data_IF_910166177573
#
_entry.id   IF_910166177573
#
_cell.length_a   1.000
_cell.length_b   1.000
_cell.length_c   1.000
_cell.angle_alpha   90.00
_cell.angle_beta   90.00
_cell.angle_gamma   90.00
#
_symmetry.space_group_name_H-M   'P 1'
#
loop_
_entity.id
_entity.type
_entity.pdbx_description
1 polymer ?
#
# COMPACT_ATOMS: atom_id res chain seq x y z
N UNK A 1 -1.71 5.35 -6.97
CA UNK A 1 -2.68 5.19 -6.11
C UNK A 1 -1.72 4.87 -4.60
N UNK A 2 -2.54 5.62 -3.96
CA UNK A 2 -1.74 5.98 -2.07
C UNK A 2 -2.07 4.84 -1.07
N UNK A 3 -1.11 3.80 -0.87
CA UNK A 3 -1.72 3.21 0.77
C UNK A 3 -2.93 3.35 1.10
N UNK A 4 -3.65 1.32 0.78
CA UNK A 4 -4.84 1.01 0.66
C UNK A 4 -5.02 0.46 2.05
N UNK A 5 -4.31 -0.13 2.73
CA UNK A 5 -4.49 -0.73 4.23
C UNK A 5 -5.72 -1.14 4.37
N UNK A 6 -5.88 -2.19 3.81
CA UNK A 6 -6.87 -3.44 3.46
C UNK A 6 -8.73 -2.87 3.56
N UNK A 7 -8.77 -1.32 3.13
CA UNK A 7 -9.59 -1.13 2.69
C UNK A 7 -10.06 -0.82 1.28
N UNK A 8 -10.99 -2.15 1.03
CA UNK A 8 -11.04 -2.65 -0.13
C UNK A 8 -12.17 -1.85 -1.24
N UNK A 9 -13.02 -1.11 0.35
CA UNK A 9 -14.44 -0.48 -0.52
C UNK A 9 -14.00 0.88 -0.98
N UNK A 10 -13.29 1.46 -0.31
CA UNK A 10 -12.41 2.54 -0.90
C UNK A 10 -11.29 2.49 -2.09
N UNK A 11 -11.30 1.51 -2.59
CA UNK A 11 -10.51 1.00 -3.87
C UNK A 11 -11.45 1.00 -4.60
N UNK A 12 -12.23 0.66 -4.56
CA UNK A 12 -13.47 0.33 -5.29
C UNK A 12 -14.14 1.86 -5.75
N UNK A 13 -14.88 2.68 -4.41
CA UNK A 13 -14.93 3.36 -4.77
C UNK A 13 -13.86 4.89 -5.77
N UNK A 14 -12.54 4.43 -5.34
CA UNK A 14 -11.62 5.40 -6.13
C UNK A 14 -11.29 4.68 -7.59
N UNK A 15 -11.84 3.48 -8.15
CA UNK A 15 -12.07 3.35 -9.56
C UNK A 15 -12.90 3.46 -10.17
N UNK A 16 -14.25 3.61 -9.51
CA UNK A 16 -15.15 4.19 -9.86
C UNK A 16 -15.14 6.00 -10.37
N UNK A 17 -14.69 6.49 -8.85
CA UNK A 17 -14.96 7.70 -9.50
C UNK A 17 -13.55 8.81 -10.59
N UNK A 18 -12.68 7.68 -10.75
CA UNK A 18 -12.09 8.16 -11.55
C UNK A 18 -12.32 7.35 -13.31
N UNK A 19 -13.19 6.02 -12.80
CA UNK A 19 -13.43 5.87 -14.07
C UNK A 19 -12.92 4.77 -14.69
N UNK A 20 -11.65 3.86 -14.00
CA UNK A 20 -10.39 3.61 -14.16
C UNK A 20 -10.85 1.96 -15.41
N UNK A 21 -10.23 1.53 -16.57
CA UNK A 21 -10.70 1.17 -17.19
C UNK A 21 -9.18 0.05 -17.70
N UNK A 22 -9.44 -1.21 -18.68
CA UNK A 22 -8.57 -1.74 -19.09
C UNK A 22 -7.66 -0.98 -20.01
N UNK A 23 -7.70 -0.32 -20.62
CA UNK A 23 -7.07 0.80 -21.03
C UNK A 23 -5.95 2.42 -20.47
N UNK A 24 -6.79 1.88 -19.35
CA UNK A 24 -5.79 2.86 -18.09
C UNK A 24 -4.57 1.57 -17.01
N UNK A 25 -3.51 2.45 -16.92
CA UNK A 25 -2.37 2.20 -16.22
C UNK A 25 -2.42 2.63 -14.51
N UNK A 26 -2.84 1.77 -13.86
CA UNK A 26 -2.96 1.92 -12.20
C UNK A 26 -1.29 1.37 -11.37
N UNK A 27 -0.74 2.12 -11.13
CA UNK A 27 0.16 2.14 -10.06
C UNK A 27 0.27 1.86 -8.63
N UNK A 28 0.44 0.80 -7.57
CA UNK A 28 0.24 1.36 -5.93
C UNK A 28 1.13 0.93 -5.62
N UNK A 29 1.26 1.91 -4.68
CA UNK A 29 2.90 2.30 -3.95
C UNK A 29 3.23 1.15 -2.69
N UNK A 30 2.54 0.39 -2.43
CA UNK A 30 2.80 -1.18 -1.60
C UNK A 30 1.63 -0.26 -0.65
N UNK A 31 1.93 -1.01 0.79
CA UNK A 31 0.99 -1.10 2.24
C UNK A 31 -0.65 -1.33 1.48
N UNK A 32 -0.74 -2.11 1.10
CA UNK A 32 -2.17 -3.10 0.59
C UNK A 32 -3.19 -3.53 1.69
N UNK A 33 -2.13 -4.65 2.99
CA UNK A 33 -2.28 -4.69 3.74
C UNK A 33 -2.67 -4.46 4.96
N UNK A 34 -2.68 -4.96 5.88
CA UNK A 34 -3.11 -4.40 7.25
C UNK A 34 -4.12 -3.41 7.77
N UNK A 35 -4.20 -3.22 8.86
CA UNK A 35 -4.66 -2.30 9.97
C UNK A 35 -6.80 -2.50 9.17
N UNK A 36 -6.82 -2.39 7.70
CA UNK A 36 -8.37 -2.75 7.78
C UNK A 36 -9.29 -4.27 7.60
N UNK A 37 -10.17 -4.11 7.67
CA UNK A 37 -10.66 -5.63 7.32
C UNK A 37 -10.13 -6.98 6.24
N UNK A 38 -10.28 -5.73 4.73
CA UNK A 38 -10.25 -6.78 2.90
C UNK A 38 -8.56 -6.58 2.74
N UNK A 39 -7.49 -6.97 3.66
CA UNK A 39 -6.76 -7.25 2.77
C UNK A 39 -6.80 -8.65 1.48
N UNK A 40 -6.91 -9.24 2.15
CA UNK A 40 -7.03 -10.59 1.16
C UNK A 40 -7.90 -10.03 -0.18
N UNK A 41 -9.12 -9.58 -0.09
CA UNK A 41 -9.63 -8.56 -1.30
C UNK A 41 -9.03 -7.98 -2.28
N UNK A 42 -8.28 -7.28 -1.35
CA UNK A 42 -7.23 -6.32 -2.64
C UNK A 42 -5.91 -6.82 -2.70
N UNK A 43 -5.27 -8.18 -2.17
CA UNK A 43 -4.51 -9.59 -2.73
C UNK A 43 -5.26 -9.58 -4.10
N UNK A 44 -6.56 -10.19 -4.19
CA UNK A 44 -7.03 -11.10 -5.41
C UNK A 44 -7.01 -9.58 -6.78
N UNK A 45 -7.54 -9.02 -6.08
CA UNK A 45 -8.28 -7.64 -7.12
C UNK A 45 -6.60 -7.35 -8.17
N UNK A 46 -5.50 -6.94 -7.06
CA UNK A 46 -4.06 -6.87 -7.78
C UNK A 46 -3.75 -8.12 -8.90
N UNK A 47 -3.84 -9.17 -8.11
CA UNK A 47 -2.97 -10.68 -8.67
C UNK A 47 -3.77 -10.96 -10.17
N UNK A 48 -5.34 -10.48 -9.99
CA UNK A 48 -6.20 -10.66 -10.98
C UNK A 48 -6.09 -9.35 -12.37
N UNK A 49 -5.51 -8.51 -11.97
CA UNK A 49 -5.30 -6.96 -13.03
C UNK A 49 -4.31 -7.28 -13.39
N UNK A 50 -3.64 -7.24 -14.58
CA UNK A 50 -2.47 -7.11 -15.80
C UNK A 50 -1.87 -5.46 -16.01
N UNK A 51 -3.30 -4.81 -15.57
CA UNK A 51 -2.28 -3.01 -15.80
C UNK A 51 -2.93 -2.61 -14.36
N UNK A 52 -2.28 -3.58 -13.38
CA UNK A 52 -2.21 -2.94 -12.13
C UNK A 52 -0.47 -3.28 -11.94
N UNK A 53 -0.12 -2.32 -11.49
CA UNK A 53 1.25 -2.53 -11.19
C UNK A 53 1.56 -2.32 -9.59
N UNK A 54 2.29 -3.13 -8.80
CA UNK A 54 2.40 -2.62 -7.17
C UNK A 54 3.93 -2.74 -6.90
N UNK A 55 4.56 -2.25 -6.11
CA UNK A 55 5.39 -2.15 -5.65
C UNK A 55 5.46 -3.04 -4.02
N UNK A 56 6.19 -3.13 -3.35
CA UNK A 56 6.09 -3.72 -1.70
C UNK A 56 6.47 -2.29 -0.91
N UNK A 57 5.72 -1.92 0.07
CA UNK A 57 5.36 -1.40 0.99
C UNK A 57 6.30 -2.22 2.42
N UNK A 58 6.27 -1.04 3.48
CA UNK A 58 6.74 -1.78 4.59
C UNK A 58 6.48 -2.41 5.08
N UNK A 59 4.78 -2.33 4.78
CA UNK A 59 4.33 -3.58 5.65
C UNK A 59 4.25 -4.80 4.66
N UNK A 60 3.84 -4.94 3.59
CA UNK A 60 4.36 -6.41 2.92
C UNK A 60 5.64 -6.96 3.15
N UNK A 61 6.93 -6.13 3.45
CA UNK A 61 8.09 -6.61 3.87
C UNK A 61 7.81 -7.64 5.72
N UNK A 62 7.46 -6.70 6.64
CA UNK A 62 7.09 -7.16 7.67
C UNK A 62 6.26 -8.51 7.89
N UNK A 63 5.09 -8.20 6.93
CA UNK A 63 4.55 -9.26 6.69
C UNK A 63 4.91 -10.70 6.42
N UNK A 64 5.89 -10.18 4.92
CA UNK A 64 6.48 -11.73 4.88
C UNK A 64 7.86 -12.09 5.84
N UNK A 65 8.15 -11.50 6.52
CA UNK A 65 9.36 -11.59 7.77
C UNK A 65 8.51 -12.70 9.17
N UNK A 66 6.95 -12.68 9.24
CA UNK A 66 6.31 -12.96 9.45
C UNK A 66 5.78 -14.05 9.17
N UNK A 67 5.52 -13.85 8.26
CA UNK A 67 5.02 -15.31 7.48
C UNK A 67 5.60 -16.49 7.08
N UNK A 68 6.82 -16.27 6.97
CA UNK A 68 7.81 -16.93 6.98
C UNK A 68 8.90 -17.58 8.30
N UNK A 69 8.65 -17.12 9.11
CA UNK A 69 8.41 -17.46 10.61
C UNK A 69 7.09 -18.57 10.87
N UNK A 70 6.41 -18.04 10.37
CA UNK A 70 4.73 -18.67 10.83
C UNK A 70 5.08 -20.01 9.64
N UNK A 71 5.50 -20.24 9.07
CA UNK A 71 5.86 -21.65 8.28
C UNK A 71 6.46 -22.86 8.80
N UNK A 72 7.30 -22.27 9.77
CA UNK A 72 8.26 -22.73 10.54
C UNK A 72 7.74 -22.95 12.13
N UNK A 73 6.15 -22.16 12.57
CA UNK A 73 6.33 -22.62 14.15
C UNK A 73 4.48 -22.79 13.89
N UNK A 74 4.35 -22.81 12.27
CA UNK A 74 3.07 -23.44 12.39
C UNK A 74 2.00 -22.12 12.62
N UNK A 75 2.09 -20.89 12.75
CA UNK A 75 1.25 -19.86 13.29
C UNK A 75 1.34 -18.67 12.99
N UNK A 76 0.43 -17.97 12.89
CA UNK A 76 0.22 -16.72 11.96
C UNK A 76 0.74 -15.82 12.52
N UNK A 77 0.21 -15.63 14.39
CA UNK A 77 0.21 -14.85 15.25
C UNK A 77 0.84 -14.91 16.58
N UNK A 78 1.89 -15.69 16.60
CA UNK A 78 2.25 -16.17 17.69
C UNK A 78 3.42 -15.24 18.13
N UNK A 79 2.82 -14.72 19.59
CA UNK A 79 4.04 -13.58 20.25
C UNK A 79 5.21 -14.30 20.64
N UNK A 80 5.77 -15.24 19.94
CA UNK A 80 6.70 -16.00 20.67
C UNK A 80 7.89 -15.73 19.33
N UNK A 81 7.11 -15.07 18.25
CA UNK A 81 8.15 -14.82 16.38
C UNK A 81 8.30 -13.00 16.89
N UNK A 82 9.59 -13.13 17.22
CA UNK A 82 9.30 -11.77 17.12
C UNK A 82 9.40 -10.44 15.89
N UNK A 83 9.26 -11.17 14.47
CA UNK A 83 9.07 -10.36 13.33
C UNK A 83 7.63 -10.36 13.47
N UNK A 84 6.94 -11.29 14.56
CA UNK A 84 5.42 -11.27 14.14
C UNK A 84 4.61 -9.92 15.64
N UNK A 85 5.74 -9.96 16.49
CA UNK A 85 5.21 -8.47 17.00
C UNK A 85 5.70 -7.77 16.48
N UNK A 86 6.63 -6.95 15.72
CA UNK A 86 6.78 -6.16 15.20
C UNK A 86 5.56 -5.48 14.23
N UNK A 87 4.63 -6.92 13.59
CA UNK A 87 4.20 -6.06 12.36
C UNK A 87 3.15 -6.43 13.04
N UNK A 88 2.41 -7.13 14.04
CA UNK A 88 1.06 -7.07 15.18
C UNK A 88 1.10 -5.51 15.46
N UNK A 89 2.23 -4.69 16.01
CA UNK A 89 2.35 -3.45 16.43
C UNK A 89 2.05 -2.45 15.00
N UNK A 90 2.27 -3.26 13.96
CA UNK A 90 1.95 -1.99 12.95
C UNK A 90 0.55 -2.58 11.97
N UNK A 91 -0.22 -3.28 13.06
CA UNK A 91 -1.90 -3.53 12.54
C UNK A 91 -2.19 -4.77 11.94
N UNK A 92 -0.98 -6.07 11.68
CA UNK A 92 -1.21 -7.09 11.37
C UNK A 92 -2.68 -7.60 11.49
N UNK A 93 -3.13 -7.19 12.71
CA UNK A 93 -3.83 -7.91 13.04
C UNK A 93 -5.48 -8.57 12.21
N UNK A 94 -5.65 -7.21 11.38
CA UNK A 94 -6.79 -7.21 10.03
C UNK A 94 -6.52 -7.78 9.09
N UNK A 95 -5.06 -8.25 8.36
CA UNK A 95 -4.66 -8.75 7.21
C UNK A 95 -4.81 -10.79 7.96
N UNK A 96 -4.80 -10.76 9.22
CA UNK A 96 -4.55 -11.94 10.16
C UNK A 96 -5.91 -12.64 10.09
N UNK A 97 -6.73 -11.76 10.58
CA UNK A 97 -8.15 -12.05 10.55
C UNK A 97 -8.76 -12.71 9.13
N UNK A 98 -8.59 -11.65 8.06
CA UNK A 98 -8.89 -11.46 6.95
C UNK A 98 -8.44 -12.82 6.49
N UNK A 99 -7.09 -13.45 6.37
CA UNK A 99 -6.92 -14.79 5.85
C UNK A 99 -7.34 -16.04 6.56
N UNK A 100 -8.00 -15.58 7.85
CA UNK A 100 -8.82 -16.87 8.66
C UNK A 100 -9.86 -16.96 8.21
N UNK A 101 -10.71 -15.89 7.77
CA UNK A 101 -12.00 -15.76 7.33
C UNK A 101 -11.79 -16.22 5.89
N UNK A 102 -10.85 -15.90 4.46
CA UNK A 102 -10.96 -16.36 3.86
C UNK A 102 -11.10 -17.95 3.75
N UNK A 103 -9.66 -18.61 4.58
CA UNK A 103 -9.89 -20.00 4.52
C UNK A 103 -10.72 -20.49 5.62
N UNK A 104 -11.57 -20.10 5.82
CA UNK A 104 -12.98 -20.60 6.71
C UNK A 104 -11.89 -21.57 8.16
N UNK A 105 -11.39 -20.69 8.76
CA UNK A 105 -10.53 -21.68 10.00
C UNK A 105 -11.75 -22.07 11.14
N UNK A 106 -12.60 -21.85 11.48
CA UNK A 106 -13.62 -21.63 11.82
C UNK A 106 -14.98 -23.00 11.42
N UNK A 107 -14.62 -23.20 10.26
CA UNK A 107 -15.46 -24.08 9.46
C UNK A 107 -14.83 -25.26 8.95
N UNK A 108 -13.98 -25.63 9.03
CA UNK A 108 -12.89 -26.98 8.65
C UNK A 108 -12.04 -27.82 9.68
N UNK A 109 -11.91 -28.96 9.89
CA UNK A 109 -10.82 -29.64 10.96
C UNK A 109 -9.71 -28.96 10.95
N UNK A 110 -9.10 -28.79 12.03
CA UNK A 110 -7.47 -28.61 12.39
C UNK A 110 -6.41 -29.18 10.94
N UNK A 111 -6.50 -30.08 11.01
CA UNK A 111 -5.57 -31.12 9.63
C UNK A 111 -5.85 -30.58 8.38
N UNK A 112 -7.00 -30.28 8.12
CA UNK A 112 -7.42 -29.01 6.76
C UNK A 112 -6.85 -28.12 6.94
N UNK A 113 -7.52 -27.78 7.70
CA UNK A 113 -7.07 -25.95 8.03
C UNK A 113 -5.07 -25.75 7.78
N UNK A 114 -5.02 -26.11 8.41
CA UNK A 114 -3.27 -26.98 8.45
C UNK A 114 -2.02 -26.63 7.00
N UNK A 115 -2.96 -27.39 6.31
CA UNK A 115 -1.97 -27.67 4.91
C UNK A 115 -2.75 -26.12 4.13
N UNK A 116 -3.97 -26.30 4.21
CA UNK A 116 -4.52 -24.76 2.91
C UNK A 116 -3.78 -23.76 3.45
N UNK A 117 -3.23 -23.73 4.96
CA UNK A 117 -3.12 -22.33 5.20
C UNK A 117 -1.68 -22.31 5.08
N UNK A 118 -0.76 -23.56 5.16
CA UNK A 118 0.71 -23.84 4.46
C UNK A 118 1.00 -23.08 3.47
N UNK A 119 0.01 -23.57 2.32
CA UNK A 119 0.46 -23.63 1.03
C UNK A 119 -0.16 -22.07 0.67
N UNK A 120 -1.36 -21.30 1.43
CA UNK A 120 -1.87 -19.70 1.20
C UNK A 120 -0.83 -19.22 1.70
N UNK A 121 -0.25 -19.57 2.81
CA UNK A 121 1.61 -18.38 3.26
C UNK A 121 2.51 -18.52 2.51
N UNK A 122 2.64 -19.79 1.69
CA UNK A 122 3.72 -19.61 0.56
C UNK A 122 3.09 -18.69 -0.29
N UNK A 123 1.95 -18.95 -1.03
CA UNK A 123 1.70 -18.14 -2.24
C UNK A 123 1.72 -16.37 -2.00
N UNK A 124 1.48 -16.04 -0.88
CA UNK A 124 1.70 -14.77 0.10
C UNK A 124 2.55 -14.39 -0.13
N UNK A 125 3.89 -15.21 0.28
CA UNK A 125 5.15 -14.95 -0.10
C UNK A 125 5.46 -14.70 -1.41
N UNK A 126 5.49 -15.75 -1.96
CA UNK A 126 5.89 -15.91 -3.82
C UNK A 126 5.62 -14.35 -4.18
N UNK A 127 4.56 -13.83 -3.70
CA UNK A 127 3.85 -12.62 -4.21
C UNK A 127 4.45 -11.90 -3.81
N UNK A 128 4.52 -11.38 -2.33
CA UNK A 128 5.61 -10.60 -2.25
C UNK A 128 7.01 -10.20 -2.96
N UNK A 129 7.26 -11.34 -2.84
CA UNK A 129 8.88 -11.92 -3.35
C UNK A 129 9.26 -11.25 -4.76
N UNK A 130 7.91 -11.43 -5.52
CA UNK A 130 7.84 -11.22 -6.88
C UNK A 130 7.94 -9.76 -7.31
N UNK A 131 7.46 -8.72 -5.93
CA UNK A 131 7.51 -7.38 -6.21
C UNK A 131 8.37 -6.27 -6.66
N UNK A 132 8.59 -6.01 -7.57
CA UNK A 132 9.74 -5.03 -6.80
C UNK A 132 9.72 -3.70 -6.04
N UNK A 133 11.17 -3.06 -5.80
CA UNK A 133 10.92 -2.14 -4.72
C UNK A 133 10.47 -0.72 -5.30
N UNK A 134 10.89 -0.34 -6.29
CA UNK A 134 10.51 0.80 -6.74
C UNK A 134 9.95 0.36 -8.38
N UNK A 135 9.11 1.72 -9.17
CA UNK A 135 9.02 1.58 -11.04
C UNK A 135 9.76 2.51 -11.30
N UNK A 136 10.26 2.74 -12.39
CA UNK A 136 10.71 3.90 -13.22
C UNK A 136 9.55 3.55 -14.33
N UNK A 137 9.30 5.13 -14.71
CA UNK A 137 8.63 5.07 -16.42
C UNK A 137 9.10 6.42 -16.68
N UNK A 138 9.37 6.42 -17.59
CA UNK A 138 9.18 7.62 -18.74
C UNK A 138 7.90 7.85 -19.30
N UNK A 139 7.56 9.24 -19.41
CA UNK A 139 6.19 9.73 -19.18
C UNK A 139 5.97 10.99 -19.96
N UNK A 140 5.60 11.48 -20.73
CA UNK A 140 5.22 13.20 -21.26
C UNK A 140 6.96 13.65 -21.21
N UNK A 141 7.83 13.43 -21.28
CA UNK A 141 9.35 13.78 -20.92
C UNK A 141 9.91 14.06 -19.45
N UNK A 142 9.17 13.44 -18.61
CA UNK A 142 9.54 13.08 -17.35
C UNK A 142 10.17 11.78 -17.09
N UNK A 143 11.37 11.54 -15.90
CA UNK A 143 11.19 10.42 -15.70
C UNK A 143 11.22 9.99 -14.54
N UNK A 144 9.83 9.45 -14.30
CA UNK A 144 9.32 9.02 -12.73
C UNK A 144 9.94 7.91 -12.39
N UNK A 145 9.92 7.93 -10.96
CA UNK A 145 10.42 6.97 -9.91
C UNK A 145 9.33 6.91 -8.64
N UNK A 146 8.69 5.80 -9.06
CA UNK A 146 7.74 5.61 -7.87
C UNK A 146 8.19 4.51 -6.98
N UNK A 147 8.39 4.76 -5.73
CA UNK A 147 9.15 4.19 -4.69
C UNK A 147 8.21 4.50 -3.81
N UNK A 148 8.17 3.33 -2.44
CA UNK A 148 7.10 3.03 -1.11
C UNK A 148 7.06 4.66 -0.31
N UNK A 149 8.30 4.61 0.18
CA UNK A 149 8.99 5.47 1.00
C UNK A 149 9.84 6.87 0.69
N UNK A 150 10.70 6.81 -0.19
CA UNK A 150 11.66 7.64 -0.24
C UNK A 150 13.41 6.51 -0.91
N UNK A 151 14.02 7.46 -1.06
CA UNK A 151 15.52 7.58 -1.50
C UNK A 151 16.73 7.70 -0.53
N UNK A 152 17.50 7.28 -0.38
CA UNK A 152 18.99 8.11 -0.19
C UNK A 152 19.30 8.98 -0.74
N UNK A 153 19.30 10.39 -0.15
CA UNK A 153 19.53 12.02 -0.81
C UNK A 153 20.89 11.89 -1.14
N UNK A 154 21.69 10.63 -0.76
CA UNK A 154 23.07 10.48 -0.94
C UNK A 154 23.58 10.06 -2.36
N UNK A 155 22.89 9.25 -2.85
CA UNK A 155 22.00 7.95 -4.21
C UNK A 155 21.70 8.19 -5.43
N UNK A 156 22.83 8.74 -6.25
CA UNK A 156 22.45 9.47 -7.10
C UNK A 156 21.35 8.31 -8.59
N UNK A 157 21.49 7.24 -8.70
CA UNK A 157 20.95 6.57 -9.26
C UNK A 157 20.09 5.35 -8.40
N UNK A 158 18.84 4.99 -8.90
CA UNK A 158 17.83 4.17 -8.06
C UNK A 158 18.08 2.68 -7.72
N UNK A 159 19.20 2.49 -8.80
CA UNK A 159 19.77 0.89 -8.82
C UNK A 159 20.67 0.66 -7.56
N UNK A 160 20.74 1.67 -7.59
CA UNK A 160 22.31 1.48 -6.23
C UNK A 160 21.63 1.48 -4.72
N UNK A 161 19.92 2.02 -4.65
CA UNK A 161 19.65 2.54 -3.31
C UNK A 161 19.24 1.05 -2.75
N UNK A 162 19.47 1.00 -1.01
CA UNK A 162 19.33 0.17 -0.24
C UNK A 162 17.55 -0.35 0.23
N UNK A 163 16.79 -1.18 -0.31
CA UNK A 163 15.77 -1.66 -0.42
C UNK A 163 15.39 -1.29 0.65
N UNK A 164 15.67 -1.66 1.75
CA UNK A 164 15.19 -1.23 3.44
C UNK A 164 15.30 0.14 3.43
N UNK A 165 15.95 1.60 3.17
CA UNK A 165 15.35 2.11 2.98
C UNK A 165 13.99 2.96 1.83
N UNK A 166 14.43 2.51 0.73
CA UNK A 166 13.33 2.50 0.11
C UNK A 166 12.11 2.09 0.32
N UNK A 167 11.56 1.23 1.16
CA UNK A 167 10.93 1.10 2.05
C UNK A 167 10.51 2.12 3.66
N UNK A 168 11.38 2.49 3.86
CA UNK A 168 11.57 3.02 5.31
C UNK A 168 11.92 4.45 5.11
N UNK A 169 12.34 4.60 4.16
CA UNK A 169 12.70 6.36 4.86
C UNK A 169 11.75 7.57 4.69
N UNK A 170 11.76 8.47 5.93
CA UNK A 170 11.18 9.51 5.99
C UNK A 170 11.69 10.72 5.67
N UNK A 171 11.64 12.05 6.81
CA UNK A 171 12.05 12.80 6.34
C UNK A 171 13.33 13.50 5.72
N UNK A 172 14.38 12.59 6.22
CA UNK A 172 15.92 12.33 5.22
C UNK A 172 15.84 12.77 3.46
N UNK A 173 14.72 11.93 3.33
CA UNK A 173 14.53 11.92 2.04
C UNK A 173 13.36 13.50 1.72
N UNK A 174 12.53 13.48 2.16
CA UNK A 174 11.77 14.94 1.27
C UNK A 174 11.89 15.91 1.70
N UNK A 175 13.18 15.90 3.01
CA UNK A 175 13.49 17.28 3.13
C UNK A 175 15.00 17.62 2.36
N UNK A 176 15.52 17.08 1.79
CA UNK A 176 16.78 17.14 1.05
C UNK A 176 16.96 16.86 -0.73
N UNK A 177 17.42 17.65 -1.42
CA UNK A 177 17.67 17.18 -2.81
C UNK A 177 18.10 15.25 -2.99
N UNK A 178 17.16 15.21 -3.97
CA UNK A 178 17.82 13.97 -4.46
C UNK A 178 18.05 14.54 -6.04
N UNK A 179 18.40 13.15 -7.04
CA UNK A 179 18.51 13.21 -7.80
C UNK A 179 17.25 14.32 -8.58
N UNK A 180 18.14 15.52 -9.49
CA UNK A 180 16.93 16.45 -10.13
C UNK A 180 16.42 15.97 -11.50
N UNK A 181 16.97 15.15 -11.63
CA UNK A 181 16.29 14.22 -13.40
C UNK A 181 15.34 13.55 -12.88
N UNK A 182 14.87 13.26 -11.98
CA UNK A 182 14.11 12.18 -11.86
C UNK A 182 12.56 13.15 -10.65
N UNK A 183 11.87 12.33 -11.44
CA UNK A 183 10.79 13.08 -10.77
C UNK A 183 9.79 12.02 -9.64
N UNK A 184 9.75 12.25 -8.26
CA UNK A 184 9.80 11.10 -7.15
C UNK A 184 8.48 11.05 -7.11
N UNK A 185 7.68 9.66 -7.00
CA UNK A 185 6.20 10.03 -5.98
C UNK A 185 6.40 8.57 -5.32
N UNK A 186 5.81 9.28 -3.68
CA UNK A 186 5.72 8.11 -2.89
C UNK A 186 4.43 7.87 -1.77
N UNK A 187 4.36 7.50 -1.24
CA UNK A 187 3.42 6.94 -0.07
C UNK A 187 4.23 6.93 1.07
N UNK A 188 4.13 6.18 2.13
CA UNK A 188 4.62 5.66 3.61
C UNK A 188 4.45 6.47 4.55
N UNK A 189 4.77 8.20 4.19
CA UNK A 189 4.35 8.73 5.58
C UNK A 189 3.28 9.58 5.04
N UNK A 190 2.46 9.27 6.35
CA UNK A 190 0.98 10.28 5.73
C UNK A 190 0.90 11.64 5.52
N UNK A 191 0.11 12.19 4.39
CA UNK A 191 0.64 13.17 4.38
C UNK A 191 -0.27 14.54 5.27
N UNK A 192 -0.80 14.27 6.62
CA UNK A 192 -0.95 14.84 7.56
C UNK A 192 0.54 15.71 8.45
N UNK A 193 1.67 14.74 8.70
CA UNK A 193 2.70 15.05 8.78
C UNK A 193 4.09 15.70 7.99
N UNK A 194 3.70 15.76 6.46
CA UNK A 194 4.15 15.97 5.75
C UNK A 194 3.71 17.66 5.34
N UNK A 195 2.75 18.39 5.04
CA UNK A 195 1.73 18.80 4.99
C UNK A 195 1.68 20.27 6.16
N UNK A 196 2.65 21.43 5.93
CA UNK A 196 2.02 22.54 7.07
C UNK A 196 0.78 22.73 7.38
N UNK A 197 -0.10 22.65 7.14
CA UNK A 197 -1.57 22.53 7.09
C UNK A 197 -2.63 21.22 7.32
N UNK A 198 -1.62 20.26 7.89
CA UNK A 198 -1.97 18.75 8.26
C UNK A 198 -2.88 18.54 7.61
N UNK A 199 -3.04 18.55 6.75
CA UNK A 199 -4.27 18.15 5.72
C UNK A 199 -3.78 16.50 4.56
N UNK A 200 -4.57 16.25 4.42
CA UNK A 200 -4.35 14.96 3.58
C UNK A 200 -3.93 14.66 2.28
N UNK A 201 -3.90 15.72 1.54
CA UNK A 201 -3.89 16.31 0.19
C UNK A 201 -2.38 15.96 -0.15
N UNK A 202 -2.69 15.56 -1.38
CA UNK A 202 -1.46 14.97 -2.47
C UNK A 202 -0.40 16.31 -1.94
N UNK A 203 1.00 16.15 -1.71
CA UNK A 203 2.30 17.15 -1.24
C UNK A 203 3.18 17.05 -2.37
N UNK A 204 2.98 18.40 -2.73
CA UNK A 204 4.24 18.90 -3.75
C UNK A 204 5.54 19.38 -3.64
N UNK A 205 6.90 19.02 -3.85
CA UNK A 205 8.20 19.49 -3.21
C UNK A 205 8.41 20.78 -3.49
N UNK A 206 7.94 21.78 -2.73
CA UNK A 206 7.73 23.19 -2.58
C UNK A 206 9.81 23.93 -2.83
N UNK A 207 10.76 22.95 -2.40
CA UNK A 207 11.44 23.41 -2.60
C UNK A 207 12.42 23.08 -3.68
N UNK A 208 12.52 21.57 -4.24
CA UNK A 208 12.74 20.83 -5.03
C UNK A 208 12.47 20.96 -6.17
N UNK A 209 11.28 20.69 -6.22
CA UNK A 209 10.09 20.64 -7.32
C UNK A 209 10.05 19.22 -7.85
N UNK A 210 10.71 18.26 -7.26
CA UNK A 210 11.18 16.61 -7.71
C UNK A 210 10.45 15.68 -6.95
N UNK A 211 9.45 15.94 -6.06
CA UNK A 211 8.82 15.01 -5.13
C UNK A 211 7.54 15.29 -5.22
N UNK A 212 6.35 13.93 -5.05
CA UNK A 212 5.21 13.88 -4.91
C UNK A 212 5.28 12.93 -3.72
N UNK A 213 4.41 13.66 -2.82
CA UNK A 213 3.48 12.80 -1.88
C UNK A 213 2.15 12.10 -2.20
N UNK A 214 1.96 11.14 -1.81
CA UNK A 214 0.53 10.90 -1.85
C UNK A 214 -0.37 9.96 -0.79
N UNK A 215 0.53 9.41 0.06
CA UNK A 215 -0.53 9.10 0.81
C UNK A 215 -0.98 10.03 1.77
N UNK A 216 -2.74 9.67 1.95
CA UNK A 216 -3.39 10.13 2.28
C UNK A 216 -3.94 9.76 3.90
N UNK A 217 -3.28 9.10 4.11
CA UNK A 217 -3.47 8.44 5.55
C UNK A 217 -4.31 7.59 6.41
N UNK A 218 -4.26 6.93 5.38
CA UNK A 218 -6.00 5.71 5.98
C UNK A 218 -5.17 5.05 6.91
N UNK A 219 -3.72 4.58 7.01
CA UNK A 219 -2.59 3.86 8.28
C UNK A 219 -3.21 4.80 9.52
N UNK A 220 -3.15 6.10 9.85
CA UNK A 220 -3.22 6.72 11.06
C UNK A 220 -4.68 7.42 11.71
N UNK A 221 -6.13 7.26 10.97
CA UNK A 221 -7.21 7.69 11.65
C UNK A 221 -8.03 7.23 10.48
N UNK A 222 -9.30 7.52 11.18
CA UNK A 222 -10.68 7.64 10.82
C UNK A 222 -11.07 8.75 9.77
N UNK A 223 -9.90 9.79 10.04
CA UNK A 223 -10.06 11.10 9.02
C UNK A 223 -9.02 11.34 7.74
N UNK A 224 -8.52 10.01 7.57
CA UNK A 224 -7.23 10.36 6.31
C UNK A 224 -8.65 9.31 5.17
N UNK A 225 -7.77 9.79 3.77
CA UNK A 225 -8.52 9.64 2.67
C UNK A 225 -7.34 8.80 1.88
N UNK A 226 -8.44 8.06 0.47
CA UNK A 226 -7.22 7.48 -0.03
C UNK A 226 -7.19 8.52 -1.56
N UNK A 227 -5.84 8.94 -1.98
CA UNK A 227 -5.45 9.84 -2.63
C UNK A 227 -5.10 8.54 -4.24
N UNK A 228 -5.27 9.46 -5.44
CA UNK A 228 -4.81 8.82 -7.08
C UNK A 228 -4.26 10.57 -7.59
N UNK A 229 -3.23 10.08 -8.09
CA UNK A 229 -2.49 11.04 -9.18
C UNK A 229 -2.88 10.29 -10.51
N UNK A 230 -3.32 11.58 -11.43
CA UNK A 230 -3.73 11.26 -12.54
C UNK A 230 -2.32 11.67 -13.52
N UNK A 231 -1.81 11.28 -13.50
CA UNK A 231 -0.15 11.44 -14.58
C UNK A 231 -0.33 12.09 -15.70
N UNK A 232 -1.61 11.71 -16.64
CA UNK A 232 -2.08 12.23 -17.94
C UNK A 232 -2.54 13.47 -18.04
N UNK A 233 -3.03 14.28 -17.26
CA UNK A 233 -3.62 15.26 -16.89
C UNK A 233 -3.42 16.09 -15.72
N UNK A 234 -2.46 15.62 -14.48
CA UNK A 234 -2.13 16.19 -13.53
C UNK A 234 -3.04 16.55 -12.24
N UNK A 235 -4.59 15.60 -12.49
CA UNK A 235 -5.45 16.23 -11.77
C UNK A 235 -5.53 14.53 -10.49
N UNK A 236 -5.68 15.64 -9.23
CA UNK A 236 -5.46 14.34 -8.10
C UNK A 236 -7.38 14.17 -8.25
N UNK A 237 -7.32 12.64 -7.29
CA UNK A 237 -8.58 12.54 -6.81
C UNK A 237 -8.43 11.99 -5.24
N UNK A 238 -9.83 11.71 -4.57
CA UNK A 238 -9.44 11.69 -3.09
C UNK A 238 -10.82 11.19 -3.12
N UNK A 239 -10.64 9.78 -1.64
CA UNK A 239 -11.71 9.09 -1.02
C UNK A 239 -11.69 9.20 0.28
N UNK A 240 -12.15 9.84 1.04
CA UNK A 240 -12.44 10.45 2.75
C UNK A 240 -12.51 8.66 3.22
N UNK A 241 -11.97 8.44 3.79
CA UNK A 241 -11.97 7.01 4.64
C UNK A 241 -14.06 6.73 5.41
N UNK A 242 -14.44 7.87 5.65
CA UNK A 242 -15.69 7.80 6.41
C UNK A 242 -16.79 7.21 5.05
N UNK A 243 -16.14 7.86 3.84
CA UNK A 243 -17.43 7.44 2.80
C UNK A 243 -16.86 5.65 2.41
N UNK A 244 -16.33 4.96 2.80
CA UNK A 244 -16.03 3.56 2.67
C UNK A 244 -17.15 3.04 4.05
N UNK A 245 -17.39 3.58 4.91
CA UNK A 245 -18.03 3.72 6.10
C UNK A 245 -19.60 2.38 5.52
N UNK A 246 -19.83 1.50 6.49
CA UNK A 246 -21.42 1.34 6.12
C UNK A 246 -22.23 2.26 6.06
N UNK A 247 -22.65 2.91 6.32
CA UNK A 247 -23.55 3.91 7.04
C UNK A 247 -23.44 5.10 5.67
N UNK A 248 -22.10 5.26 5.31
CA UNK A 248 -21.80 7.09 4.17
C UNK A 248 -22.41 6.03 3.10
N UNK A 249 -21.61 4.73 3.12
CA UNK A 249 -21.52 3.64 1.77
C UNK A 249 -23.19 3.51 1.42
N UNK A 250 -24.07 3.27 1.96
CA UNK A 250 -25.29 3.26 1.76
C UNK A 250 -26.04 4.64 0.81
N UNK A 251 -25.40 5.71 1.48
CA UNK A 251 -25.88 7.14 1.41
C UNK A 251 -25.68 7.37 -0.10
N UNK A 252 -24.35 7.02 -0.31
CA UNK A 252 -23.68 7.17 -2.02
C UNK A 252 -24.36 6.43 -3.05
N UNK A 253 -24.40 4.95 -2.37
CA UNK A 253 -25.31 4.44 -3.24
C UNK A 253 -26.45 4.52 -3.61
N UNK A 254 -27.44 5.51 -2.53
CA UNK A 254 -28.80 5.56 -2.65
C UNK A 254 -28.39 6.82 -4.32
N UNK A 255 -27.76 7.58 -4.00
CA UNK A 255 -27.43 8.83 -4.54
C UNK A 255 -27.15 8.46 -6.29
N UNK A 256 -26.16 7.51 -6.18
CA UNK A 256 -25.95 7.01 -7.50
C UNK A 256 -27.37 6.10 -8.34
N UNK A 257 -28.33 6.24 -8.07
CA UNK A 257 -29.13 5.25 -8.85
C UNK A 257 -30.56 6.38 -8.79
#
# INVERSE_FOLDING_TARGET
MSDLHGQFVLLQLMLNKIQFTDEDELYILGDIMDRGPNSIDIYYFVKAMPNVHMIKGNHEIMMRQSLVASLKYNDLDSDLNNAYRLWKQNGATGTVNSIREFLQKDSIPYEEYFDIKKEFVQEIIDFIDSLPNYIELDYQGKHYVMVHAGVDPEVTNIEDSDPELLAWIREYFYMNPCNPEYTYIFGHTPLCYVNDDHSFNIWYDPDYHNKIGIDGGLAVADRGQLNCLCLTDGTSYKIPYKDGQPGELQRIIKDLK
#
